data_IF_824255871414
#
_entry.id   IF_824255871414
#
_cell.length_a   1.000
_cell.length_b   1.000
_cell.length_c   1.000
_cell.angle_alpha   90.00
_cell.angle_beta   90.00
_cell.angle_gamma   90.00
#
_symmetry.space_group_name_H-M   'P 1'
#
loop_
_entity.id
_entity.type
_entity.pdbx_description
1 polymer ?
#
# COMPACT_ATOMS: atom_id res chain seq x y z
N UNK A 1 -1.58 -26.21 -28.05
CA UNK A 1 -0.76 -25.86 -27.08
C UNK A 1 -1.25 -26.19 -25.41
N UNK A 2 -0.24 -27.54 -24.70
CA UNK A 2 -0.47 -27.62 -23.25
C UNK A 2 0.55 -26.39 -23.05
N UNK A 3 -0.19 -25.67 -22.68
CA UNK A 3 0.82 -24.31 -21.83
C UNK A 3 0.48 -25.14 -19.82
N UNK A 4 1.48 -25.92 -20.03
CA UNK A 4 1.63 -26.61 -18.54
C UNK A 4 1.64 -25.29 -17.24
N UNK A 5 0.80 -25.55 -16.83
CA UNK A 5 0.53 -24.40 -15.68
C UNK A 5 1.91 -24.29 -14.91
N UNK A 6 2.61 -25.20 -14.57
CA UNK A 6 4.04 -25.15 -14.26
C UNK A 6 5.07 -24.63 -15.04
N UNK A 7 4.89 -24.61 -15.83
CA UNK A 7 5.90 -23.52 -16.74
C UNK A 7 5.53 -22.13 -16.96
N UNK A 8 3.69 -21.97 -17.11
CA UNK A 8 3.73 -20.46 -16.91
C UNK A 8 4.11 -19.81 -15.76
N UNK A 9 3.80 -20.59 -14.13
CA UNK A 9 4.76 -20.30 -12.68
C UNK A 9 5.68 -20.02 -12.44
N UNK A 10 6.53 -20.79 -13.42
CA UNK A 10 8.23 -21.09 -14.03
C UNK A 10 8.40 -19.26 -14.49
N UNK A 11 8.15 -19.11 -15.67
CA UNK A 11 8.06 -18.01 -16.26
C UNK A 11 8.17 -16.68 -15.76
N UNK A 12 6.65 -16.91 -14.68
CA UNK A 12 6.44 -15.85 -14.65
C UNK A 12 7.40 -15.10 -12.66
N UNK A 13 7.13 -16.49 -12.16
CA UNK A 13 8.28 -16.10 -10.87
C UNK A 13 10.09 -16.57 -10.53
N UNK A 14 10.25 -17.43 -11.86
CA UNK A 14 11.52 -17.94 -11.43
C UNK A 14 12.27 -17.24 -12.81
N UNK A 15 12.06 -16.97 -13.68
CA UNK A 15 12.54 -16.65 -15.57
C UNK A 15 13.30 -15.43 -14.65
N UNK A 16 12.35 -14.56 -14.30
CA UNK A 16 12.95 -12.76 -14.06
C UNK A 16 14.15 -13.19 -13.05
N UNK A 17 14.36 -14.04 -12.41
CA UNK A 17 15.79 -13.94 -11.44
C UNK A 17 17.26 -14.69 -12.16
N UNK A 18 16.86 -14.70 -13.33
CA UNK A 18 17.80 -15.75 -13.97
C UNK A 18 18.64 -14.62 -15.06
N UNK A 19 17.85 -13.57 -15.43
CA UNK A 19 18.90 -12.52 -15.73
C UNK A 19 20.10 -11.99 -15.18
N UNK A 20 21.03 -11.39 -15.58
CA UNK A 20 21.75 -10.50 -15.14
C UNK A 20 20.90 -9.39 -14.88
N UNK A 21 21.26 -8.38 -14.28
CA UNK A 21 20.15 -7.15 -13.51
C UNK A 21 21.40 -6.38 -12.80
N UNK A 22 20.82 -5.10 -12.98
CA UNK A 22 21.59 -4.18 -11.88
C UNK A 22 20.65 -3.97 -10.59
N UNK A 23 21.37 -3.83 -9.72
CA UNK A 23 20.08 -4.17 -8.43
C UNK A 23 19.85 -2.27 -8.11
N UNK A 24 18.62 -3.14 -8.59
CA UNK A 24 17.54 -1.65 -8.34
C UNK A 24 16.82 -2.12 -6.47
N UNK A 25 16.41 -0.80 -6.30
CA UNK A 25 14.86 -1.03 -5.20
C UNK A 25 13.90 -0.53 -5.21
N UNK A 26 12.99 -1.04 -5.21
CA UNK A 26 11.91 -0.92 -5.19
C UNK A 26 10.98 -0.43 -3.75
N UNK A 27 9.94 0.52 -3.72
CA UNK A 27 9.91 1.37 -2.39
C UNK A 27 8.48 1.27 -2.38
N UNK A 28 8.02 1.24 -1.73
CA UNK A 28 6.15 1.40 -1.72
C UNK A 28 5.59 1.83 -0.31
N UNK A 29 4.85 2.75 0.12
CA UNK A 29 4.67 3.37 1.60
C UNK A 29 2.77 3.84 1.39
N UNK A 30 2.22 2.99 2.25
CA UNK A 30 0.63 3.26 3.05
C UNK A 30 1.03 4.19 3.77
N UNK A 31 0.41 4.94 3.45
CA UNK A 31 -0.10 6.65 4.54
C UNK A 31 -1.08 6.79 4.97
N UNK A 32 -2.26 6.65 6.17
CA UNK A 32 -3.20 7.57 6.37
C UNK A 32 -3.33 8.59 6.39
N UNK A 33 -4.24 8.69 5.60
CA UNK A 33 -5.06 10.60 5.54
C UNK A 33 -5.83 10.29 6.81
N UNK A 34 -5.54 11.22 7.64
CA UNK A 34 -6.24 11.48 8.55
C UNK A 34 -7.45 12.65 8.55
N UNK A 35 -8.28 13.05 9.63
CA UNK A 35 -8.29 14.33 10.19
C UNK A 35 -7.91 15.13 10.61
N UNK A 36 -7.38 16.23 10.95
CA UNK A 36 -6.81 16.83 11.84
C UNK A 36 -7.59 17.18 13.01
N UNK A 37 -9.47 16.97 13.02
CA UNK A 37 -10.13 17.21 13.93
C UNK A 37 -10.32 15.70 14.60
N UNK A 38 -9.50 15.04 14.49
CA UNK A 38 -9.64 13.87 15.39
C UNK A 38 -11.16 12.89 15.10
N UNK A 39 -11.73 13.32 13.78
CA UNK A 39 -12.69 12.58 12.98
C UNK A 39 -12.43 11.30 12.10
N UNK A 40 -13.68 10.89 11.43
CA UNK A 40 -13.60 10.10 9.75
C UNK A 40 -12.77 11.12 9.19
N UNK A 41 -12.11 10.25 7.82
CA UNK A 41 -11.61 11.27 7.47
C UNK A 41 -12.54 11.70 5.99
N UNK A 42 -12.26 12.67 5.49
CA UNK A 42 -12.95 13.24 4.13
C UNK A 42 -12.41 12.34 3.03
N UNK A 43 -13.36 11.08 2.63
CA UNK A 43 -12.35 10.52 1.27
C UNK A 43 -12.60 11.17 0.25
N UNK A 44 -13.54 12.40 0.28
CA UNK A 44 -13.44 13.39 -1.14
C UNK A 44 -12.23 14.34 -1.08
N UNK A 45 -11.80 14.70 -0.15
CA UNK A 45 -10.59 15.57 0.54
C UNK A 45 -9.06 14.58 -0.53
N UNK A 46 -8.76 13.11 -0.04
CA UNK A 46 -8.41 12.28 -0.63
C UNK A 46 -8.27 12.13 -1.38
N UNK A 47 -9.40 11.39 -2.43
CA UNK A 47 -9.36 11.53 -3.73
C UNK A 47 -8.85 12.70 -4.55
N UNK A 48 -9.36 13.86 -4.30
CA UNK A 48 -9.18 15.08 -4.31
C UNK A 48 -7.59 15.29 -4.56
N UNK A 49 -6.68 14.81 -3.61
CA UNK A 49 -5.27 15.05 -3.12
C UNK A 49 -4.24 14.19 -4.08
N UNK A 50 -4.99 12.89 -4.22
CA UNK A 50 -4.47 12.02 -5.58
C UNK A 50 -4.48 12.86 -7.03
N UNK A 51 -5.76 13.25 -7.40
CA UNK A 51 -5.75 14.12 -8.81
C UNK A 51 -4.90 15.30 -8.66
N UNK A 52 -4.87 15.61 -7.47
CA UNK A 52 -4.28 17.57 -7.51
C UNK A 52 -2.38 17.06 -7.45
N UNK A 53 -2.11 15.98 -7.13
CA UNK A 53 -1.01 15.56 -7.15
C UNK A 53 -0.39 14.90 -8.28
N UNK A 54 -0.79 13.86 -8.76
CA UNK A 54 -0.70 13.64 -10.64
C UNK A 54 -0.70 14.76 -11.02
N UNK A 55 -1.67 15.96 -11.28
CA UNK A 55 -1.60 16.77 -12.30
C UNK A 55 -0.24 17.64 -11.63
N UNK A 56 0.08 17.93 -10.68
CA UNK A 56 0.83 18.34 -10.27
C UNK A 56 2.54 17.87 -10.96
N UNK A 57 2.79 16.87 -10.51
CA UNK A 57 3.96 15.90 -11.00
C UNK A 57 3.92 15.22 -12.55
N UNK A 58 2.69 15.39 -13.54
CA UNK A 58 2.59 15.06 -14.79
C UNK A 58 2.11 13.19 -14.58
N UNK A 59 1.59 12.57 -14.03
CA UNK A 59 1.01 11.65 -13.74
C UNK A 59 -0.65 11.32 -14.16
N UNK A 60 -0.18 10.38 -14.98
CA UNK A 60 -1.61 9.97 -15.90
C UNK A 60 -2.69 9.14 -15.05
N UNK A 61 -3.82 9.78 -15.14
CA UNK A 61 -4.74 8.45 -14.39
C UNK A 61 -4.94 7.06 -15.10
N UNK A 62 -4.72 6.39 -14.42
CA UNK A 62 -4.75 4.84 -14.74
C UNK A 62 -6.13 3.85 -14.34
N UNK A 63 -6.76 4.17 -13.60
CA UNK A 63 -7.88 3.46 -12.97
C UNK A 63 -8.62 4.51 -12.13
N UNK A 64 -10.16 3.69 -12.18
CA UNK A 64 -11.17 4.69 -11.56
C UNK A 64 -11.91 3.87 -11.21
N UNK A 65 -12.38 3.97 -9.82
CA UNK A 65 -13.42 3.50 -9.04
C UNK A 65 -14.99 3.44 -10.21
N UNK A 66 -16.20 2.83 -9.75
CA UNK A 66 -17.60 2.64 -10.39
C UNK A 66 -18.07 4.12 -10.77
N UNK A 67 -17.79 4.51 -9.91
CA UNK A 67 -18.30 6.05 -10.15
C UNK A 67 -17.30 7.29 -10.79
N UNK A 68 -16.17 6.95 -11.37
CA UNK A 68 -15.47 7.67 -12.07
C UNK A 68 -14.32 8.29 -11.44
N UNK A 69 -14.46 8.21 -10.10
CA UNK A 69 -12.94 8.33 -9.02
C UNK A 69 -11.81 8.13 -9.04
N UNK A 70 -10.91 8.68 -9.33
CA UNK A 70 -9.32 8.02 -9.93
C UNK A 70 -9.00 7.77 -8.58
N UNK A 71 -8.31 6.50 -8.63
CA UNK A 71 -7.77 5.86 -7.59
C UNK A 71 -6.40 5.01 -7.55
N UNK A 72 -5.86 5.29 -8.98
CA UNK A 72 -4.56 5.18 -9.27
C UNK A 72 -3.70 6.11 -10.40
N UNK A 73 -2.74 7.07 -10.31
CA UNK A 73 -2.11 7.47 -11.61
C UNK A 73 -0.69 7.09 -11.83
N UNK A 74 -0.02 7.14 -12.83
CA UNK A 74 1.29 6.47 -13.02
C UNK A 74 2.04 7.82 -13.70
N UNK A 75 3.51 7.85 -13.39
CA UNK A 75 4.58 8.42 -14.09
C UNK A 75 5.15 7.83 -14.97
N UNK A 76 5.18 7.74 -16.27
CA UNK A 76 5.72 7.21 -17.42
C UNK A 76 6.77 6.75 -17.10
N UNK A 77 7.54 8.06 -16.87
CA UNK A 77 9.36 8.83 -17.23
C UNK A 77 10.08 7.74 -15.80
N UNK A 78 9.34 7.89 -14.51
CA UNK A 78 10.28 7.88 -13.72
C UNK A 78 9.34 5.92 -12.90
N UNK A 79 8.11 5.90 -13.60
CA UNK A 79 7.33 4.38 -13.04
C UNK A 79 6.82 4.38 -11.53
N UNK A 80 6.75 5.57 -10.83
CA UNK A 80 6.02 5.71 -9.71
C UNK A 80 4.54 5.97 -9.88
N UNK A 81 3.91 5.82 -8.79
CA UNK A 81 2.32 5.49 -8.71
C UNK A 81 2.14 6.07 -7.10
N UNK A 82 0.65 6.74 -7.42
CA UNK A 82 0.42 7.08 -6.80
C UNK A 82 -1.24 6.08 -6.59
N UNK A 83 -1.42 5.64 -5.32
CA UNK A 83 -2.73 4.80 -5.69
C UNK A 83 -3.34 4.79 -4.16
N UNK A 84 -4.58 4.31 -3.95
CA UNK A 84 -5.63 4.04 -2.35
C UNK A 84 -5.57 2.18 -2.06
N UNK A 85 -4.51 2.15 -0.74
CA UNK A 85 -4.61 0.48 -0.70
C UNK A 85 -5.80 0.48 0.08
N UNK A 86 -6.97 -0.62 -0.73
CA UNK A 86 -8.19 -0.88 -0.05
C UNK A 86 -8.86 0.46 -0.16
N UNK A 87 -9.46 1.61 0.38
CA UNK A 87 -10.02 2.92 0.82
C UNK A 87 -9.05 3.81 0.50
N UNK A 88 -9.78 5.05 0.08
CA UNK A 88 -10.05 6.76 0.60
C UNK A 88 -9.19 7.29 1.52
N UNK A 89 -8.72 6.17 2.46
CA UNK A 89 -8.26 6.50 4.11
C UNK A 89 -6.76 6.09 3.58
N UNK A 90 -6.47 5.60 2.79
CA UNK A 90 -5.28 4.78 3.02
C UNK A 90 -4.25 5.26 1.37
N UNK A 91 -3.21 6.21 1.68
CA UNK A 91 -2.81 6.61 0.34
C UNK A 91 -1.50 6.09 0.40
N UNK A 92 -1.57 5.51 -1.29
CA UNK A 92 -0.58 4.47 -1.31
C UNK A 92 0.56 5.85 -2.06
N UNK A 93 2.38 5.38 -2.30
CA UNK A 93 3.13 5.72 -2.97
C UNK A 93 4.13 4.72 -3.62
N UNK A 94 3.61 3.89 -4.48
CA UNK A 94 4.56 2.85 -5.22
C UNK A 94 5.90 4.00 -5.77
N UNK A 95 7.26 3.80 -5.08
CA UNK A 95 8.24 4.60 -5.85
C UNK A 95 9.05 3.52 -7.39
N UNK A 96 8.68 4.08 -8.14
CA UNK A 96 9.82 3.29 -9.68
C UNK A 96 11.22 3.06 -8.97
N UNK A 97 11.52 1.95 -9.64
CA UNK A 97 12.80 1.43 -9.30
C UNK A 97 13.89 2.60 -9.27
N UNK A 98 14.82 2.32 -8.15
CA UNK A 98 15.57 3.93 -7.74
C UNK A 98 17.23 2.90 -8.05
N UNK A 99 18.48 3.51 -7.83
CA UNK A 99 19.62 3.00 -7.99
C UNK A 99 19.67 3.48 -6.22
N UNK A 100 19.63 4.12 -5.70
CA UNK A 100 19.69 4.50 -4.10
C UNK A 100 18.70 5.21 -3.00
N UNK A 101 18.99 4.96 -2.12
CA UNK A 101 18.07 5.60 -1.25
C UNK A 101 17.48 7.16 -1.31
N UNK A 102 18.99 7.77 -1.64
CA UNK A 102 18.36 8.89 -1.31
C UNK A 102 17.92 9.87 -2.50
N UNK A 103 17.89 8.86 -3.88
CA UNK A 103 16.81 9.24 -5.15
C UNK A 103 15.28 8.78 -4.82
N UNK A 104 15.37 7.82 -3.85
CA UNK A 104 13.54 7.48 -3.31
C UNK A 104 13.42 8.53 -2.21
N UNK A 105 14.41 8.91 -1.69
CA UNK A 105 13.85 9.97 -0.33
C UNK A 105 13.80 11.07 -1.35
N UNK A 106 14.24 11.69 -2.07
CA UNK A 106 14.31 13.12 -2.64
C UNK A 106 12.72 13.29 -3.25
N UNK A 107 12.14 12.18 -3.85
CA UNK A 107 11.08 11.93 -5.24
C UNK A 107 9.86 11.58 -3.45
N UNK A 108 10.02 10.86 -2.62
CA UNK A 108 9.30 10.88 -1.74
C UNK A 108 9.02 12.49 -0.33
N UNK A 109 9.96 12.84 -0.59
CA UNK A 109 10.04 14.38 0.46
C UNK A 109 8.86 14.90 -0.44
N UNK A 110 9.46 15.15 -1.88
CA UNK A 110 8.87 16.52 -2.68
C UNK A 110 7.42 15.85 -2.54
N UNK A 111 6.82 14.54 -3.08
CA UNK A 111 5.56 14.23 -3.06
C UNK A 111 4.63 14.57 -1.78
N UNK A 112 5.64 14.04 -0.62
CA UNK A 112 4.68 14.43 0.24
C UNK A 112 4.58 15.70 1.19
N UNK A 113 4.85 16.46 0.85
CA UNK A 113 5.40 17.46 1.19
C UNK A 113 4.26 18.94 0.60
N UNK A 114 4.19 18.26 -0.85
CA UNK A 114 3.01 18.63 -1.34
C UNK A 114 1.69 17.96 -1.54
N UNK A 115 1.99 16.91 -1.21
CA UNK A 115 0.20 16.31 -1.03
C UNK A 115 -0.07 16.54 0.35
N UNK A 116 0.80 17.06 1.71
CA UNK A 116 0.29 17.60 3.28
C UNK A 116 0.08 18.87 2.71
N UNK A 117 0.77 19.56 1.74
CA UNK A 117 0.40 21.02 1.59
C UNK A 117 -1.11 21.36 1.44
N UNK A 118 -1.68 20.29 0.17
CA UNK A 118 -2.98 20.42 0.29
C UNK A 118 -4.04 19.68 0.92
N UNK A 119 -3.69 18.86 1.64
CA UNK A 119 -4.13 18.37 2.83
C UNK A 119 -4.71 19.02 4.06
N UNK A 120 -3.68 19.53 4.30
CA UNK A 120 -3.52 20.51 5.96
C UNK A 120 -4.12 21.85 5.46
N UNK A 121 -4.48 22.33 4.02
CA UNK A 121 -5.05 23.52 3.47
C UNK A 121 -6.70 23.10 3.71
N UNK A 122 -7.20 21.78 4.37
CA UNK A 122 -8.76 20.91 3.90
C UNK A 122 -8.38 20.70 5.38
N UNK A 123 -7.61 20.60 6.69
CA UNK A 123 -8.16 19.79 7.53
C UNK A 123 -7.70 18.70 7.98
N UNK A 124 -6.59 18.08 6.54
CA UNK A 124 -5.85 16.65 6.73
C UNK A 124 -4.60 16.76 6.34
N UNK A 125 -3.98 15.37 6.87
CA UNK A 125 -2.95 15.36 7.05
C UNK A 125 -2.66 13.86 6.72
N UNK A 126 -1.45 13.23 5.79
CA UNK A 126 -0.65 11.93 5.77
C UNK A 126 0.00 11.89 6.85
N UNK A 127 -0.40 10.89 7.23
CA UNK A 127 0.61 10.17 8.35
C UNK A 127 2.08 8.99 8.12
N UNK A 128 2.46 8.36 8.80
CA UNK A 128 3.03 7.27 8.91
C UNK A 128 3.00 6.80 9.72
N UNK A 129 1.25 6.56 10.33
CA UNK A 129 0.77 5.10 11.39
C UNK A 129 0.75 4.28 10.35
N UNK A 130 1.39 3.51 11.17
CA UNK A 130 0.58 1.48 10.46
C UNK A 130 -0.87 0.97 11.09
N UNK A 131 -1.24 1.86 11.61
CA UNK A 131 -2.92 2.14 11.85
C UNK A 131 -3.25 3.56 11.82
N UNK A 132 -4.71 3.61 11.08
CA UNK A 132 -5.20 5.04 11.01
C UNK A 132 -5.52 5.53 12.97
N UNK A 133 -4.90 6.33 13.30
CA UNK A 133 -5.19 6.68 14.78
C UNK A 133 -6.84 6.64 15.27
N UNK A 134 -7.42 6.63 13.83
CA UNK A 134 -9.37 7.28 14.27
C UNK A 134 -9.88 6.07 13.43
N UNK A 135 -9.57 4.85 13.33
CA UNK A 135 -9.78 3.90 13.04
C UNK A 135 -11.66 3.41 13.56
N UNK A 136 -11.96 3.63 14.61
CA UNK A 136 -13.10 3.55 15.14
C UNK A 136 -14.13 4.68 14.26
N UNK A 137 -13.96 5.84 14.23
CA UNK A 137 -14.90 6.76 13.70
C UNK A 137 -14.41 6.69 12.32
N UNK A 138 -13.93 6.19 11.55
CA UNK A 138 -13.53 6.13 10.48
C UNK A 138 -14.55 5.64 9.69
N UNK A 139 -14.41 6.09 8.50
CA UNK A 139 -15.07 5.11 7.04
C UNK A 139 -14.39 4.45 6.74
N UNK A 140 -15.25 3.16 6.82
CA UNK A 140 -14.14 1.61 6.68
C UNK A 140 -14.37 1.21 4.88
N UNK A 141 -15.09 2.09 4.02
CA UNK A 141 -15.68 1.92 2.76
C UNK A 141 -14.40 1.37 2.28
N UNK A 142 -14.66 0.16 1.50
CA UNK A 142 -14.00 0.01 0.33
C UNK A 142 -13.85 0.98 -0.90
N UNK A 143 -12.78 1.01 -1.19
CA UNK A 143 -12.57 1.66 -2.60
C UNK A 143 -13.73 0.63 -3.83
N UNK A 144 -14.82 2.06 -4.10
CA UNK A 144 -16.03 0.99 -4.79
C UNK A 144 -14.93 0.46 -6.48
N UNK A 145 -14.32 -0.78 -6.58
CA UNK A 145 -14.37 -1.85 -7.30
C UNK A 145 -14.51 -2.79 -7.56
N UNK A 146 -14.35 -3.48 -8.45
CA UNK A 146 -14.47 -4.96 -8.61
C UNK A 146 -13.47 -6.18 -7.10
N UNK A 147 -12.60 -5.70 -7.53
CA UNK A 147 -11.42 -6.53 -6.67
C UNK A 147 -11.89 -5.93 -5.47
N UNK A 148 -12.08 -4.82 -4.57
CA UNK A 148 -11.93 -4.45 -3.77
C UNK A 148 -13.50 -5.09 -2.71
N UNK A 149 -14.34 -5.07 -3.88
CA UNK A 149 -15.65 -5.47 -3.26
C UNK A 149 -15.55 -6.97 -2.55
N UNK A 150 -14.61 -7.58 -3.69
CA UNK A 150 -14.21 -9.40 -3.50
C UNK A 150 -13.53 -9.34 -2.64
N UNK A 151 -12.77 -8.68 -2.13
CA UNK A 151 -12.07 -8.74 -0.94
C UNK A 151 -12.38 -8.41 0.43
N UNK A 152 -13.71 -7.54 0.44
CA UNK A 152 -14.47 -7.19 1.18
C UNK A 152 -15.37 -8.50 1.85
N UNK A 153 -15.81 -8.72 0.32
CA UNK A 153 -16.63 -10.29 0.75
C UNK A 153 -16.26 -11.44 1.31
N UNK A 154 -15.17 -11.93 0.93
CA UNK A 154 -14.36 -12.57 1.48
C UNK A 154 -14.06 -12.38 2.86
N UNK A 155 -14.00 -11.50 3.17
CA UNK A 155 -12.99 -11.11 4.45
C UNK A 155 -14.13 -11.28 5.35
N UNK A 156 -15.53 -10.45 5.02
CA UNK A 156 -16.88 -10.58 6.14
C UNK A 156 -17.24 -11.90 6.25
N UNK A 157 -16.66 -13.49 5.64
CA UNK A 157 -17.19 -14.76 5.82
C UNK A 157 -16.63 -14.96 6.70
N UNK A 158 -15.52 -14.38 7.53
CA UNK A 158 -14.77 -14.86 8.85
C UNK A 158 -15.81 -15.04 10.05
N UNK A 159 -17.41 -14.21 10.07
CA UNK A 159 -17.96 -14.05 10.40
C UNK A 159 -18.98 -15.34 10.34
N UNK A 160 -18.78 -16.28 9.79
CA UNK A 160 -19.63 -17.45 8.93
C UNK A 160 -18.84 -18.89 9.54
N UNK A 161 -17.68 -18.79 9.86
CA UNK A 161 -16.74 -19.96 9.50
C UNK A 161 -16.12 -20.13 11.31
N UNK A 162 -16.47 -20.99 11.63
CA UNK A 162 -16.44 -21.61 12.63
C UNK A 162 -14.97 -22.01 12.86
N UNK A 163 -13.98 -21.61 13.97
CA UNK A 163 -12.22 -22.13 14.12
C UNK A 163 -11.65 -21.86 15.19
N UNK A 164 -11.30 -23.17 15.54
CA UNK A 164 -10.63 -23.07 17.08
C UNK A 164 -9.97 -21.76 17.31
N UNK A 165 -9.74 -21.01 18.28
CA UNK A 165 -9.06 -19.96 18.49
C UNK A 165 -9.93 -18.20 17.48
N UNK A 166 -11.22 -18.66 16.43
CA UNK A 166 -11.53 -17.68 15.92
C UNK A 166 -10.60 -16.87 14.88
N UNK A 167 -11.56 -15.99 14.50
CA UNK A 167 -10.95 -14.69 13.73
C UNK A 167 -10.92 -13.26 14.39
N UNK A 168 -10.39 -12.18 14.36
CA UNK A 168 -10.04 -11.32 14.71
C UNK A 168 -11.39 -10.51 14.23
N UNK A 169 -11.82 -9.41 14.98
CA UNK A 169 -13.23 -8.70 14.64
C UNK A 169 -13.29 -7.85 13.60
N UNK A 170 -12.01 -7.60 13.26
CA UNK A 170 -11.62 -6.60 12.04
C UNK A 170 -11.77 -6.98 10.90
N UNK A 171 -12.83 -7.47 10.15
CA UNK A 171 -13.47 -7.67 8.96
C UNK A 171 -12.67 -6.60 8.39
N UNK A 172 -13.05 -5.32 8.28
CA UNK A 172 -12.49 -4.18 7.56
C UNK A 172 -10.86 -3.43 7.90
N UNK A 173 -10.01 -4.40 8.46
CA UNK A 173 -8.57 -4.08 8.97
C UNK A 173 -8.08 -3.02 7.44
N UNK A 174 -8.14 -3.98 6.39
CA UNK A 174 -7.18 -3.22 5.31
C UNK A 174 -7.50 -1.82 5.12
N UNK A 175 -9.35 -1.26 4.87
CA UNK A 175 -9.42 0.20 5.05
C UNK A 175 -8.63 1.23 6.22
N UNK A 176 -7.77 0.53 7.03
CA UNK A 176 -6.99 1.49 8.20
C UNK A 176 -6.13 1.23 8.35
N UNK A 177 -5.47 -0.39 8.06
CA UNK A 177 -3.81 -0.60 8.41
C UNK A 177 -3.09 -0.13 7.15
N UNK A 178 -1.99 -0.12 7.41
CA UNK A 178 -0.95 0.45 6.19
C UNK A 178 0.37 0.18 6.53
N UNK A 179 1.34 -0.42 5.50
CA UNK A 179 2.19 -1.12 5.36
C UNK A 179 3.53 -0.21 4.62
N UNK A 180 4.65 -0.75 4.88
CA UNK A 180 5.69 -0.09 4.47
C UNK A 180 6.61 -1.68 3.49
N UNK A 181 6.47 -1.27 2.33
CA UNK A 181 7.34 -2.45 1.71
C UNK A 181 8.44 -2.01 0.98
N UNK A 182 9.55 -3.21 0.89
CA UNK A 182 10.70 -3.07 0.24
C UNK A 182 10.95 -4.39 -1.05
N UNK A 183 11.29 -3.64 -2.31
CA UNK A 183 11.30 -4.86 -3.31
C UNK A 183 12.71 -5.15 -3.55
N UNK A 184 13.25 -6.08 -3.64
CA UNK A 184 14.83 -6.18 -4.36
C UNK A 184 14.64 -7.22 -4.97
N UNK A 185 15.86 -6.95 -6.47
CA UNK A 185 16.48 -8.10 -7.31
C UNK A 185 17.13 -9.14 -6.61
N UNK A 186 16.24 -10.40 -6.75
CA UNK A 186 17.41 -11.48 -6.59
C UNK A 186 17.83 -11.84 -8.07
N UNK A 187 19.06 -13.00 -7.88
CA UNK A 187 19.18 -13.88 -8.62
C UNK A 187 18.82 -15.15 -8.11
N UNK A 188 18.58 -16.18 -9.38
CA UNK A 188 18.18 -17.43 -9.43
C UNK A 188 19.51 -18.44 -8.24
N UNK A 189 20.52 -17.95 -8.37
CA UNK A 189 21.25 -18.62 -7.26
C UNK A 189 21.25 -18.51 -5.75
N UNK A 190 20.55 -17.14 -5.50
CA UNK A 190 20.67 -16.46 -4.10
C UNK A 190 18.87 -16.59 -3.58
N UNK A 191 18.03 -16.88 -4.60
CA UNK A 191 16.42 -16.94 -4.04
C UNK A 191 16.18 -17.64 -2.68
N UNK A 192 16.87 -18.64 -2.49
CA UNK A 192 16.41 -19.41 -0.92
C UNK A 192 17.48 -18.66 -0.49
N UNK A 193 18.27 -18.27 -0.13
CA UNK A 193 19.50 -17.69 0.79
C UNK A 193 18.55 -16.27 1.31
N UNK A 194 18.09 -15.52 0.31
CA UNK A 194 17.82 -13.72 0.70
C UNK A 194 16.40 -14.13 1.34
N UNK A 195 15.49 -14.92 0.68
CA UNK A 195 14.33 -15.87 1.57
C UNK A 195 14.27 -16.41 2.90
N UNK A 196 15.51 -16.74 3.46
CA UNK A 196 16.13 -17.73 4.43
C UNK A 196 15.78 -16.23 5.02
N UNK A 197 17.16 -15.72 4.81
CA UNK A 197 17.42 -14.25 5.50
C UNK A 197 16.34 -13.23 5.73
N UNK A 198 15.39 -13.12 5.20
CA UNK A 198 14.82 -12.43 5.07
C UNK A 198 13.45 -12.35 5.93
N UNK A 199 13.39 -13.76 6.14
CA UNK A 199 12.44 -14.50 6.43
C UNK A 199 12.98 -14.99 8.44
N UNK A 200 14.21 -14.97 9.05
CA UNK A 200 14.64 -14.80 9.66
C UNK A 200 14.52 -13.73 10.43
N UNK A 201 14.85 -12.54 9.76
CA UNK A 201 14.97 -11.11 10.64
C UNK A 201 13.32 -10.36 10.77
N UNK A 202 12.52 -10.86 9.87
CA UNK A 202 11.21 -10.61 9.90
C UNK A 202 10.60 -10.37 11.26
N UNK A 203 10.82 -10.98 12.52
CA UNK A 203 10.70 -11.13 13.62
C UNK A 203 10.77 -8.93 14.21
N UNK A 204 12.34 -8.81 13.95
CA UNK A 204 13.63 -8.51 14.67
C UNK A 204 13.24 -6.65 14.05
N UNK A 205 12.45 -6.94 12.95
CA UNK A 205 11.84 -5.84 11.83
C UNK A 205 10.53 -5.22 12.36
N UNK A 206 9.28 -6.59 12.92
CA UNK A 206 8.20 -5.93 13.15
C UNK A 206 8.45 -5.05 14.72
N UNK A 207 9.16 -5.76 15.56
CA UNK A 207 9.46 -4.55 16.83
C UNK A 207 10.11 -3.34 16.64
N UNK A 208 11.29 -3.43 15.68
CA UNK A 208 11.78 -1.90 15.25
C UNK A 208 10.96 -0.84 14.78
N UNK A 209 10.02 -1.54 13.24
CA UNK A 209 8.69 -0.37 12.88
C UNK A 209 7.63 -0.58 13.58
N UNK A 210 7.62 -1.10 14.68
CA UNK A 210 6.29 -0.97 15.74
C UNK A 210 5.76 0.22 15.78
N UNK A 211 4.42 0.47 14.90
CA UNK A 211 4.10 1.74 15.12
C UNK A 211 1.73 1.72 14.79
N UNK A 212 1.16 0.64 15.18
CA UNK A 212 0.07 0.29 14.86
C UNK A 212 -0.42 0.14 16.24
N UNK A 213 -0.21 0.87 17.26
CA UNK A 213 -1.05 0.32 18.20
C UNK A 213 -2.43 0.15 18.43
N UNK A 214 -2.96 -0.76 18.89
CA UNK A 214 -4.51 -1.41 19.27
C UNK A 214 -4.71 -1.03 20.42
N UNK A 215 -5.42 0.11 20.96
CA UNK A 215 -5.77 -0.12 22.75
C UNK A 215 -7.14 -0.75 22.91
N UNK A 216 -7.75 -1.43 22.36
CA UNK A 216 -8.41 -2.28 22.74
C UNK A 216 -8.44 -3.92 22.61
N UNK A 217 -7.05 -4.08 22.12
CA UNK A 217 -6.53 -5.61 21.79
C UNK A 217 -5.50 -6.05 22.97
N UNK A 218 -5.57 -7.36 23.14
CA UNK A 218 -4.24 -7.46 24.60
C UNK A 218 -2.92 -7.24 23.69
N UNK A 219 -2.16 -7.08 24.59
CA UNK A 219 -0.92 -7.21 24.48
C UNK A 219 -0.35 -8.61 23.38
#
# INVERSE_FOLDING_TARGET
MKNNAKELIRRRFIEPTTSPRTNYIGIEIEMPVISLKGEKTDQSVSAAALKEAARRFGFTETKHDVFGVCHEAVCEETGDVFSFDCSYNNFEISLGKVRTLHEAQARFTDYVSYINTFLRARGHLLTGMGINPFYRKNDTSFVPSPRYQMLEGYLRKSREWERDGGFHPYTTYPTFSSASQVQLDVTEERLCEVIEAFSLVEPIKALLFANSYLPDEPD
#
